data_IF_875395488106
#
_entry.id   IF_875395488106
#
_cell.length_a   1.000
_cell.length_b   1.000
_cell.length_c   1.000
_cell.angle_alpha   90.00
_cell.angle_beta   90.00
_cell.angle_gamma   90.00
#
_symmetry.space_group_name_H-M   'P 1'
#
loop_
_entity.id
_entity.type
_entity.pdbx_description
1 polymer ?
#
# COMPACT_ATOMS: atom_id res chain seq x y z
N UNK A 1 6.52 -14.60 -21.19
CA UNK A 1 7.15 -14.42 -19.80
C UNK A 1 5.75 -14.11 -19.07
N UNK A 2 5.21 -15.02 -18.14
CA UNK A 2 3.74 -14.64 -16.89
C UNK A 2 4.69 -13.38 -16.24
N UNK A 3 3.76 -12.48 -15.76
CA UNK A 3 3.79 -11.85 -14.07
C UNK A 3 3.51 -12.52 -13.03
N UNK A 4 4.67 -11.65 -12.32
CA UNK A 4 4.27 -12.01 -10.76
C UNK A 4 2.36 -12.03 -10.60
N UNK A 5 2.62 -12.39 -9.05
CA UNK A 5 1.36 -12.45 -8.40
C UNK A 5 1.47 -11.75 -7.39
N UNK A 6 0.08 -11.20 -7.17
CA UNK A 6 -0.15 -9.86 -6.19
C UNK A 6 -1.01 -10.33 -5.54
N UNK A 7 -0.16 -10.73 -4.04
CA UNK A 7 -1.43 -11.28 -2.98
C UNK A 7 -1.54 -9.96 -1.76
N UNK A 8 -3.11 -9.35 -1.66
CA UNK A 8 -3.40 -8.49 -0.44
C UNK A 8 -4.13 -9.32 0.43
N UNK A 9 -3.65 -7.82 1.39
CA UNK A 9 -4.11 -8.64 3.01
C UNK A 9 -4.60 -7.07 3.57
N UNK A 10 -6.00 -7.35 3.44
CA UNK A 10 -6.81 -6.20 4.35
C UNK A 10 -7.21 -6.25 5.39
N UNK A 11 -7.02 -5.09 6.67
CA UNK A 11 -7.89 -5.55 7.66
C UNK A 11 -7.98 -3.65 8.44
N UNK A 12 -8.44 -3.79 9.20
CA UNK A 12 -8.40 -2.66 10.28
C UNK A 12 -7.26 -2.55 10.89
N UNK A 13 -6.47 -1.19 11.36
CA UNK A 13 -5.36 -1.12 12.34
C UNK A 13 -5.42 -2.09 13.70
N UNK A 14 -4.27 -2.53 13.65
CA UNK A 14 -4.60 -3.41 15.14
C UNK A 14 -4.94 -4.81 14.97
N UNK A 15 -5.36 -5.11 13.42
CA UNK A 15 -5.95 -6.36 13.36
C UNK A 15 -4.77 -7.41 12.99
N UNK A 16 -3.70 -7.47 13.51
CA UNK A 16 -2.67 -8.12 13.15
C UNK A 16 -1.94 -8.26 11.46
N UNK A 17 -2.57 -7.25 10.60
CA UNK A 17 -2.61 -7.49 9.13
C UNK A 17 -0.66 -7.52 8.67
N UNK A 18 0.02 -6.50 9.35
CA UNK A 18 1.66 -6.44 9.11
C UNK A 18 2.36 -8.12 9.57
N UNK A 19 2.13 -8.42 10.79
CA UNK A 19 1.98 -9.46 11.01
C UNK A 19 2.43 -11.13 10.12
N UNK A 20 0.93 -10.76 10.22
CA UNK A 20 0.26 -12.27 8.61
C UNK A 20 0.87 -11.62 7.15
N UNK A 21 1.34 -9.82 6.75
CA UNK A 21 2.28 -9.95 5.43
C UNK A 21 3.65 -10.92 5.50
N UNK A 22 4.20 -10.29 6.40
CA UNK A 22 5.68 -10.40 7.29
C UNK A 22 5.77 -12.11 7.11
N UNK A 23 4.51 -12.45 7.71
CA UNK A 23 4.61 -14.50 8.47
C UNK A 23 4.43 -14.80 6.44
N UNK A 24 3.49 -14.62 5.89
CA UNK A 24 3.69 -15.16 4.05
C UNK A 24 4.49 -14.80 3.69
N UNK A 25 5.09 -13.33 3.48
CA UNK A 25 6.30 -12.68 2.80
C UNK A 25 7.67 -14.14 3.00
N UNK A 26 7.68 -14.22 4.39
CA UNK A 26 8.48 -15.40 4.82
C UNK A 26 8.36 -16.42 4.29
N UNK A 27 7.56 -17.33 4.52
CA UNK A 27 7.00 -18.42 3.84
C UNK A 27 7.54 -18.71 2.36
N UNK A 28 6.79 -17.86 1.44
CA UNK A 28 7.19 -17.60 0.15
C UNK A 28 8.22 -17.68 -0.17
N UNK A 29 9.14 -16.68 0.64
CA UNK A 29 10.54 -16.65 0.25
C UNK A 29 11.25 -18.14 0.58
N UNK A 30 11.11 -18.33 1.77
CA UNK A 30 11.66 -19.82 2.07
C UNK A 30 10.84 -21.02 0.73
N UNK A 31 10.31 -21.30 0.16
CA UNK A 31 9.91 -21.85 -0.91
C UNK A 31 10.08 -21.62 -2.08
N UNK A 32 11.41 -20.72 -1.90
CA UNK A 32 12.70 -20.47 -3.23
C UNK A 32 11.53 -19.00 -4.18
N UNK A 33 10.52 -18.45 -3.81
CA UNK A 33 10.29 -17.38 -4.61
C UNK A 33 10.75 -16.35 -4.14
N UNK A 34 10.66 -15.17 -5.17
CA UNK A 34 11.06 -13.80 -5.01
C UNK A 34 9.85 -12.91 -4.71
N UNK A 35 10.05 -12.30 -3.58
CA UNK A 35 8.84 -12.05 -2.86
C UNK A 35 9.60 -9.79 -2.48
N UNK A 36 8.23 -9.01 -2.67
CA UNK A 36 8.79 -7.90 -1.97
C UNK A 36 6.93 -7.78 -0.82
N UNK A 37 7.40 -6.97 -0.33
CA UNK A 37 6.60 -6.52 0.73
C UNK A 37 6.22 -5.15 0.01
N UNK A 38 5.28 -4.78 0.04
CA UNK A 38 4.62 -3.22 -0.24
C UNK A 38 3.32 -2.84 1.02
N UNK A 39 3.57 -1.72 1.56
CA UNK A 39 2.56 -1.14 2.28
C UNK A 39 1.50 0.18 1.58
N UNK A 40 0.27 -0.28 2.25
CA UNK A 40 -0.14 1.51 1.51
C UNK A 40 -1.05 1.72 2.71
N UNK A 41 -1.06 3.43 3.20
CA UNK A 41 0.03 4.09 2.34
C UNK A 41 0.92 3.89 2.56
N UNK A 42 2.37 4.62 1.76
CA UNK A 42 3.34 4.37 1.76
C UNK A 42 4.15 5.57 2.67
N UNK A 43 4.05 5.30 4.02
CA UNK A 43 4.19 6.77 4.49
C UNK A 43 5.52 7.43 4.66
N UNK A 44 6.50 6.51 3.81
CA UNK A 44 7.92 7.27 3.94
C UNK A 44 8.22 7.72 2.29
N UNK A 45 6.92 7.82 1.54
CA UNK A 45 7.35 8.31 -0.05
C UNK A 45 6.35 9.87 0.05
N UNK A 46 7.35 10.58 -0.30
CA UNK A 46 6.26 11.73 -1.08
C UNK A 46 5.04 11.59 -1.22
N UNK A 47 4.30 10.54 -1.99
CA UNK A 47 3.30 10.58 -2.52
C UNK A 47 2.15 10.19 -1.69
N UNK A 48 2.64 9.75 -0.56
CA UNK A 48 1.37 9.55 0.75
C UNK A 48 1.28 10.78 1.04
N UNK A 49 1.74 12.06 1.57
CA UNK A 49 1.71 13.52 1.78
C UNK A 49 0.57 13.60 1.80
N UNK A 50 -0.40 13.69 0.73
CA UNK A 50 -1.96 13.84 0.73
C UNK A 50 -2.69 12.83 1.60
N UNK A 51 -2.54 11.78 1.99
CA UNK A 51 -2.93 10.95 2.90
C UNK A 51 -2.68 10.86 3.95
N UNK A 52 -1.22 11.70 4.18
CA UNK A 52 -1.04 11.70 5.57
C UNK A 52 -1.84 13.27 6.33
N UNK A 53 -1.44 14.20 5.75
CA UNK A 53 -2.80 15.37 6.01
C UNK A 53 -4.40 15.29 5.96
N UNK A 54 -4.59 13.95 5.22
CA UNK A 54 -5.84 13.89 5.60
C UNK A 54 -5.92 12.97 6.61
N UNK A 55 -5.39 11.99 7.08
CA UNK A 55 -5.39 11.28 8.44
C UNK A 55 -5.11 12.24 9.58
N UNK A 56 -4.38 13.38 9.50
CA UNK A 56 -4.02 14.24 10.34
C UNK A 56 -4.94 15.49 11.08
N UNK A 57 -5.78 15.28 10.27
CA UNK A 57 -7.16 16.12 10.21
C UNK A 57 -6.95 17.96 9.54
N UNK A 58 -5.63 17.91 8.80
CA UNK A 58 -5.16 19.28 8.27
C UNK A 58 -6.20 19.65 7.51
N UNK A 59 -7.13 18.70 6.51
CA UNK A 59 -8.60 18.85 5.53
C UNK A 59 -9.57 19.37 6.54
N UNK A 60 -9.60 18.57 7.63
CA UNK A 60 -10.74 18.92 8.55
C UNK A 60 -11.05 17.43 9.21
N UNK A 61 -11.33 17.71 10.82
CA UNK A 61 -11.31 16.40 11.64
C UNK A 61 -12.86 15.74 11.60
N UNK A 62 -13.86 16.11 10.67
CA UNK A 62 -15.31 15.54 10.98
C UNK A 62 -15.22 14.61 9.71
N UNK A 63 -16.14 13.46 9.52
CA UNK A 63 -16.65 13.09 8.30
C UNK A 63 -16.93 13.40 7.32
N UNK A 64 -17.57 14.63 6.89
CA UNK A 64 -17.61 15.44 6.40
C UNK A 64 -17.11 16.11 6.07
N UNK A 65 -15.94 16.60 6.27
CA UNK A 65 -15.35 17.81 6.13
C UNK A 65 -13.95 17.64 4.65
N UNK A 66 -14.18 16.45 4.08
CA UNK A 66 -13.45 16.05 2.75
C UNK A 66 -14.66 15.18 2.26
N UNK A 67 -14.36 15.19 0.57
CA UNK A 67 -15.36 14.29 -0.41
C UNK A 67 -14.44 12.99 -0.29
N UNK A 68 -15.77 12.28 -0.05
CA UNK A 68 -15.31 10.86 -0.33
C UNK A 68 -14.43 10.86 -2.06
N UNK A 69 -14.36 11.27 -3.15
CA UNK A 69 -13.61 11.15 -3.90
C UNK A 69 -12.58 11.63 -3.51
N UNK A 70 -12.22 12.88 -3.18
CA UNK A 70 -10.98 13.31 -2.91
C UNK A 70 -10.15 12.54 -2.26
N UNK A 71 -10.96 11.72 -1.21
CA UNK A 71 -9.86 11.18 -0.39
C UNK A 71 -9.09 9.95 -0.93
N UNK A 72 -10.68 9.30 -2.04
CA UNK A 72 -10.06 8.18 -2.67
C UNK A 72 -8.79 7.95 -3.17
N UNK A 73 -8.63 9.83 -4.11
CA UNK A 73 -8.08 10.03 -5.17
C UNK A 73 -6.40 9.78 -4.03
N UNK A 74 -6.53 10.75 -3.11
CA UNK A 74 -5.00 10.39 -2.15
C UNK A 74 -4.34 9.23 -1.70
N UNK A 75 -5.21 8.49 -2.01
CA UNK A 75 -5.16 6.54 -2.02
C UNK A 75 -4.39 6.36 -2.99
N UNK A 76 -5.42 6.54 -4.43
CA UNK A 76 -4.74 6.14 -5.20
C UNK A 76 -3.59 7.17 -5.82
N UNK A 77 -3.23 8.36 -5.86
CA UNK A 77 -1.92 8.24 -6.05
C UNK A 77 -0.85 8.03 -5.63
N UNK A 78 -0.96 7.33 -4.04
CA UNK A 78 -0.11 6.68 -3.41
C UNK A 78 0.09 5.44 -4.22
N UNK A 79 -1.02 4.90 -4.17
CA UNK A 79 -0.42 3.37 -5.12
C UNK A 79 0.52 3.21 -6.37
N UNK A 80 -0.45 4.44 -7.19
CA UNK A 80 0.09 4.21 -8.61
C UNK A 80 1.39 4.70 -8.75
N UNK A 81 1.76 5.95 -7.74
CA UNK A 81 3.10 6.47 -7.52
C UNK A 81 4.20 5.20 -7.11
N UNK A 82 3.69 4.65 -6.24
CA UNK A 82 4.32 3.40 -5.85
C UNK A 82 4.43 2.02 -6.67
N UNK A 83 3.82 1.74 -7.56
CA UNK A 83 3.66 0.92 -8.70
C UNK A 83 4.85 1.44 -9.55
N UNK A 84 4.80 2.35 -9.90
CA UNK A 84 5.56 2.72 -11.08
C UNK A 84 7.13 3.12 -10.07
N UNK A 85 7.44 4.04 -8.83
CA UNK A 85 8.87 4.11 -8.64
C UNK A 85 9.41 2.29 -7.73
N UNK A 86 8.34 1.52 -7.49
CA UNK A 86 9.32 0.81 -6.40
C UNK A 86 8.67 -0.87 -6.77
N UNK A 87 7.46 -1.10 -7.25
CA UNK A 87 6.92 -2.61 -7.68
C UNK A 87 6.48 -3.01 -9.09
N UNK A 88 6.56 -1.95 -9.61
CA UNK A 88 6.11 -2.47 -11.30
C UNK A 88 7.01 -3.19 -11.50
N UNK A 89 7.67 -3.08 -11.68
CA UNK A 89 8.76 -3.77 -12.55
C UNK A 89 9.28 -5.03 -12.04
N UNK A 90 8.87 -5.40 -10.64
CA UNK A 90 9.43 -6.15 -10.14
C UNK A 90 8.46 -7.36 -10.38
N UNK A 91 6.97 -6.90 -10.39
CA UNK A 91 6.07 -7.15 -10.77
C UNK A 91 5.46 -8.01 -11.94
N UNK A 92 5.91 -7.13 -13.22
CA UNK A 92 6.15 -7.26 -14.39
C UNK A 92 6.99 -8.03 -15.02
N UNK A 93 8.44 -8.61 -14.11
CA UNK A 93 9.49 -9.58 -14.51
C UNK A 93 9.37 -11.13 -13.52
N UNK A 94 7.82 -11.16 -13.43
CA UNK A 94 7.25 -12.65 -12.61
C UNK A 94 8.01 -12.92 -11.15
#
# INVERSE_FOLDING_TARGET
MSKGRLLVIEGLDGSGKATQAKLLASYLAESGRRVMEITFPDYESDSSALVKMYLSGQFGDKPDDVNPYAASSFYAVDRYASYKTKWGSFYEAG
#
